data_IF_279772877089
#
_entry.id   IF_279772877089
#
_cell.length_a   1.000
_cell.length_b   1.000
_cell.length_c   1.000
_cell.angle_alpha   90.00
_cell.angle_beta   90.00
_cell.angle_gamma   90.00
#
_symmetry.space_group_name_H-M   'P 1'
#
loop_
_entity.id
_entity.type
_entity.pdbx_description
1 polymer ?
#
# COMPACT_ATOMS: atom_id res chain seq x y z
N UNK A 1 -19.87 -7.41 -16.21
CA UNK A 1 -19.36 -6.21 -15.74
C UNK A 1 -18.24 -6.34 -14.54
N UNK A 2 -17.08 -5.46 -14.73
CA UNK A 2 -16.20 -5.14 -14.12
C UNK A 2 -16.12 -4.11 -12.70
N UNK A 3 -16.06 -4.68 -11.86
CA UNK A 3 -16.26 -3.37 -10.96
C UNK A 3 -14.60 -4.21 -9.82
N UNK A 4 -14.32 -2.93 -9.48
CA UNK A 4 -13.04 -3.12 -8.51
C UNK A 4 -13.14 -2.04 -7.93
N UNK A 5 -12.35 -2.17 -6.47
CA UNK A 5 -12.00 -0.52 -5.62
C UNK A 5 -10.14 -0.87 -5.59
N UNK A 6 -10.20 0.07 -6.44
CA UNK A 6 -8.43 0.26 -6.70
C UNK A 6 -7.80 0.98 -5.59
N UNK A 7 -6.40 0.40 -4.73
CA UNK A 7 -6.25 1.42 -3.55
C UNK A 7 -4.65 1.04 -3.86
N UNK A 8 -4.32 2.41 -4.26
CA UNK A 8 -3.17 3.05 -4.76
C UNK A 8 -2.55 3.44 -3.68
N UNK A 9 -1.33 2.71 -3.48
CA UNK A 9 -0.58 3.10 -2.21
C UNK A 9 1.14 2.06 -2.00
N UNK A 10 1.35 2.83 -0.99
CA UNK A 10 2.93 1.95 -0.95
C UNK A 10 3.22 1.66 0.79
N UNK A 11 3.71 0.60 0.43
CA UNK A 11 3.50 0.06 1.94
C UNK A 11 4.60 0.90 2.95
N UNK A 12 5.35 1.48 2.31
CA UNK A 12 6.53 2.86 3.46
C UNK A 12 6.17 3.93 3.54
N UNK A 13 4.29 3.97 3.23
CA UNK A 13 4.37 5.30 2.79
C UNK A 13 3.51 5.65 4.22
N UNK A 14 3.78 6.48 4.91
CA UNK A 14 3.40 6.85 6.40
C UNK A 14 1.70 7.55 6.81
N UNK A 15 1.50 7.92 5.68
CA UNK A 15 -0.23 8.53 5.19
C UNK A 15 -0.75 7.18 4.74
N UNK A 16 -0.32 5.95 4.63
CA UNK A 16 -0.89 4.68 4.12
C UNK A 16 -0.93 4.21 5.34
N UNK A 17 -0.50 4.09 5.65
CA UNK A 17 -0.48 3.78 7.55
C UNK A 17 -1.22 4.48 8.49
N UNK A 18 -1.67 5.38 7.96
CA UNK A 18 -2.35 6.31 9.06
C UNK A 18 -3.56 5.88 8.50
N UNK A 19 -3.99 5.98 7.11
CA UNK A 19 -5.38 5.41 6.09
C UNK A 19 -5.75 3.87 6.46
N UNK A 20 -4.36 3.38 7.32
CA UNK A 20 -4.68 1.81 6.83
C UNK A 20 -6.28 1.20 7.57
N UNK A 21 -6.95 1.87 8.82
CA UNK A 21 -8.88 1.56 9.25
C UNK A 21 -9.16 1.84 8.31
N UNK A 22 -8.86 3.14 7.61
CA UNK A 22 -10.25 3.86 6.54
C UNK A 22 -10.37 2.73 5.59
N UNK A 23 -9.04 2.34 5.12
CA UNK A 23 -9.16 1.68 3.96
C UNK A 23 -9.55 0.27 3.78
N UNK A 24 -9.34 -0.69 5.39
CA UNK A 24 -10.02 -1.56 5.88
C UNK A 24 -11.46 -1.80 5.63
N UNK A 25 -12.34 -0.56 6.29
CA UNK A 25 -13.23 -0.29 6.04
C UNK A 25 -14.15 0.23 5.23
N UNK A 26 -13.71 0.29 4.11
CA UNK A 26 -13.77 0.98 2.60
C UNK A 26 -13.89 -0.54 1.83
N UNK A 27 -12.85 -1.19 2.05
CA UNK A 27 -12.55 -2.52 1.45
C UNK A 27 -13.77 -3.64 2.36
N UNK A 28 -13.93 -3.39 3.21
CA UNK A 28 -15.00 -4.55 3.93
C UNK A 28 -16.61 -3.78 2.88
N UNK A 29 -16.84 -2.62 3.27
CA UNK A 29 -17.53 -2.21 2.46
C UNK A 29 -18.06 -2.46 1.18
N UNK A 30 -17.33 -2.28 0.08
CA UNK A 30 -17.08 -2.62 -1.04
C UNK A 30 -16.95 -4.23 -1.34
N UNK A 31 -16.68 -5.02 -0.83
CA UNK A 31 -16.71 -6.28 -0.70
C UNK A 31 -18.27 -6.90 -0.38
N UNK A 32 -18.84 -6.45 0.76
CA UNK A 32 -20.15 -6.60 1.28
C UNK A 32 -21.06 -6.18 -0.14
N UNK A 33 -20.81 -5.17 -1.25
CA UNK A 33 -21.27 -5.54 -2.15
C UNK A 33 -20.66 -5.76 -3.23
N UNK A 34 -20.25 -7.27 -3.16
CA UNK A 34 -19.54 -7.86 -4.16
C UNK A 34 -18.12 -7.10 -4.64
N UNK A 35 -17.62 -6.21 -4.90
CA UNK A 35 -16.52 -5.42 -5.27
C UNK A 35 -15.09 -5.90 -4.66
N UNK A 36 -14.45 -6.13 -5.60
CA UNK A 36 -12.84 -6.72 -4.85
C UNK A 36 -12.34 -5.60 -5.22
N UNK A 37 -11.67 -5.83 -3.83
CA UNK A 37 -10.20 -4.54 -3.35
C UNK A 37 -8.88 -5.16 -4.85
N UNK A 38 -8.61 -3.92 -5.64
CA UNK A 38 -7.59 -4.48 -6.04
C UNK A 38 -6.31 -3.09 -5.79
N UNK A 39 -5.01 -3.35 -5.03
CA UNK A 39 -4.03 -3.23 -5.17
C UNK A 39 -3.01 -2.31 -5.71
N UNK A 40 -2.55 -1.43 -5.86
CA UNK A 40 -1.55 -0.89 -6.98
C UNK A 40 -0.63 0.21 -6.38
N UNK A 41 0.65 -0.65 -6.64
CA UNK A 41 1.61 0.22 -6.21
C UNK A 41 2.13 1.22 -6.48
N UNK A 42 2.59 2.28 -5.71
CA UNK A 42 2.76 3.66 -6.26
C UNK A 42 4.26 3.75 -6.34
N UNK A 43 5.49 3.16 -5.50
CA UNK A 43 6.42 3.51 -5.74
C UNK A 43 7.13 5.16 -4.82
N UNK A 44 6.85 5.03 -4.03
CA UNK A 44 7.02 6.32 -3.19
C UNK A 44 8.65 6.59 -3.13
N UNK A 45 9.43 5.83 -3.07
CA UNK A 45 11.10 6.14 -3.26
C UNK A 45 11.53 4.79 -3.96
N UNK A 46 11.66 4.85 -4.98
CA UNK A 46 12.27 3.80 -5.88
C UNK A 46 13.79 4.37 -6.19
N UNK A 47 15.18 3.47 -5.64
CA UNK A 47 16.42 3.28 -6.79
C UNK A 47 17.44 4.24 -6.13
N UNK A 48 17.24 4.86 -4.96
CA UNK A 48 19.06 6.12 -4.82
C UNK A 48 20.16 4.69 -4.59
N UNK A 49 19.62 3.49 -3.86
CA UNK A 49 20.84 2.72 -3.19
C UNK A 49 21.86 3.66 -2.35
N UNK A 50 21.06 4.54 -1.81
CA UNK A 50 21.98 5.88 -1.12
C UNK A 50 21.36 5.84 0.49
N UNK A 51 21.82 5.47 1.45
CA UNK A 51 21.16 6.26 2.63
C UNK A 51 20.51 7.28 2.84
N UNK A 52 19.52 7.88 3.69
CA UNK A 52 18.94 8.91 4.27
C UNK A 52 19.96 9.59 4.76
N UNK A 53 19.43 10.48 3.95
CA UNK A 53 20.71 11.81 4.53
C UNK A 53 19.48 12.46 6.02
N UNK A 54 20.64 12.98 6.62
CA UNK A 54 20.00 13.46 7.98
C UNK A 54 18.90 14.28 7.73
N UNK A 55 18.63 15.18 7.16
CA UNK A 55 17.57 16.36 6.91
C UNK A 55 16.13 15.43 6.28
N UNK A 56 16.77 14.46 5.32
CA UNK A 56 15.45 13.50 4.72
C UNK A 56 14.44 12.75 5.85
N UNK A 57 15.80 12.18 6.89
CA UNK A 57 15.46 11.32 7.84
C UNK A 57 14.49 12.04 8.38
N UNK A 58 14.81 13.63 9.30
CA UNK A 58 13.90 14.76 9.79
C UNK A 58 12.66 14.36 9.81
N UNK A 59 12.68 15.25 8.03
CA UNK A 59 11.15 14.89 7.54
C UNK A 59 10.80 14.30 7.84
N UNK A 60 10.47 12.80 7.58
CA UNK A 60 10.03 11.80 7.09
C UNK A 60 9.61 11.60 8.51
N UNK A 61 10.58 11.38 10.02
CA UNK A 61 9.80 11.35 11.45
C UNK A 61 8.88 12.73 11.51
N UNK A 62 8.87 13.55 10.85
CA UNK A 62 7.95 14.83 11.22
C UNK A 62 6.58 14.18 10.73
N UNK A 63 7.00 13.56 9.36
CA UNK A 63 5.30 13.10 8.74
C UNK A 63 4.50 11.88 9.79
N UNK A 64 5.47 11.78 9.92
CA UNK A 64 5.00 10.13 10.75
C UNK A 64 4.59 10.74 12.61
N UNK A 65 5.10 11.75 13.22
CA UNK A 65 4.45 12.38 14.44
C UNK A 65 3.11 13.28 13.43
N UNK A 66 2.49 13.95 12.49
CA UNK A 66 1.71 14.27 12.37
C UNK A 66 0.94 13.39 12.04
N UNK A 67 1.10 12.18 11.43
CA UNK A 67 0.50 10.73 11.46
C UNK A 67 -0.51 10.37 12.50
N UNK A 68 0.79 10.54 13.45
CA UNK A 68 0.43 9.72 14.95
C UNK A 68 -0.58 10.78 15.79
N UNK A 69 -0.34 12.19 15.18
CA UNK A 69 -0.95 13.47 15.98
C UNK A 69 -2.90 13.07 15.54
N UNK A 70 -3.09 12.73 13.74
CA UNK A 70 -4.22 12.81 13.04
C UNK A 70 -4.74 11.47 13.04
N UNK A 71 -4.46 10.37 13.15
CA UNK A 71 -4.70 9.53 12.87
C UNK A 71 -4.59 8.36 14.04
N UNK A 72 -3.96 8.84 15.17
CA UNK A 72 -3.50 7.71 16.06
C UNK A 72 -2.79 6.56 16.04
N UNK A 73 -2.32 6.21 14.67
CA UNK A 73 -1.51 5.03 14.82
C UNK A 73 -0.24 4.80 15.19
N UNK A 74 0.31 3.66 15.41
CA UNK A 74 1.48 3.74 16.53
C UNK A 74 2.95 4.17 15.57
N UNK A 75 3.27 4.40 15.95
CA UNK A 75 4.90 4.41 15.71
C UNK A 75 6.03 4.66 16.94
N UNK A 76 7.23 3.42 16.69
CA UNK A 76 8.03 3.09 17.54
C UNK A 76 9.32 4.29 16.93
N UNK A 77 9.49 5.48 17.41
CA UNK A 77 10.39 6.75 16.89
C UNK A 77 11.93 6.21 17.79
N UNK A 78 11.58 5.26 18.32
CA UNK A 78 13.44 4.86 19.52
C UNK A 78 13.83 3.66 18.39
N UNK A 79 15.08 4.55 17.99
CA UNK A 79 15.73 3.69 16.96
C UNK A 79 15.49 3.41 15.47
N UNK A 80 14.32 4.65 15.17
CA UNK A 80 13.38 4.42 13.85
C UNK A 80 14.55 4.99 13.08
N UNK A 81 15.12 4.10 11.57
CA UNK A 81 15.22 4.94 10.43
C UNK A 81 17.29 5.33 11.06
N UNK A 82 17.56 4.21 11.24
CA UNK A 82 19.05 3.76 11.75
C UNK A 82 19.91 4.99 10.69
N UNK A 83 21.22 5.26 11.19
CA UNK A 83 22.52 5.56 10.57
C UNK A 83 22.64 4.40 8.73
N UNK A 84 23.09 4.96 8.27
CA UNK A 84 23.07 3.64 6.80
C UNK A 84 21.95 3.47 6.44
N UNK A 85 20.61 3.94 6.96
CA UNK A 85 19.55 2.75 6.44
C UNK A 85 19.06 3.80 4.95
N UNK A 86 18.92 2.89 4.12
CA UNK A 86 18.40 2.65 2.19
C UNK A 86 16.74 2.79 2.90
N UNK A 87 16.07 3.88 2.33
CA UNK A 87 15.24 4.41 2.40
C UNK A 87 14.25 3.57 1.07
N UNK A 88 14.47 2.34 0.45
CA UNK A 88 14.00 1.97 -0.87
C UNK A 88 12.65 1.47 -0.76
N UNK A 89 11.48 2.44 -1.24
CA UNK A 89 10.11 1.72 -1.18
C UNK A 89 9.95 0.39 -2.37
N UNK A 90 11.17 0.51 -3.28
CA UNK A 90 10.84 -0.92 -4.36
C UNK A 90 10.88 -2.31 -3.68
N UNK A 91 11.35 -2.70 -3.04
CA UNK A 91 11.35 -4.11 -2.54
C UNK A 91 9.89 -4.35 -1.50
N UNK A 92 9.73 -3.45 -1.08
CA UNK A 92 7.74 -3.70 -0.13
C UNK A 92 7.11 -3.94 -1.17
N UNK A 93 7.33 -3.12 -2.14
CA UNK A 93 6.32 -3.04 -2.99
C UNK A 93 5.89 -4.37 -4.23
N UNK A 94 7.43 -4.65 -4.55
CA UNK A 94 7.47 -5.81 -5.44
C UNK A 94 6.42 -7.32 -4.81
N UNK A 95 7.57 -7.25 -3.13
CA UNK A 95 6.42 -8.40 -2.17
C UNK A 95 4.79 -8.39 -2.54
N UNK A 96 4.04 -6.81 -2.28
CA UNK A 96 3.13 -6.78 -2.85
C UNK A 96 2.31 -6.98 -3.85
N UNK A 97 3.13 -6.91 -4.90
CA UNK A 97 2.74 -7.69 -6.08
C UNK A 97 3.13 -8.91 -6.51
N UNK A 98 4.03 -9.59 -6.08
CA UNK A 98 4.05 -10.89 -5.91
C UNK A 98 2.96 -11.75 -4.83
N UNK A 99 2.71 -11.14 -3.76
CA UNK A 99 1.90 -11.75 -3.24
C UNK A 99 0.09 -11.34 -3.86
N UNK A 100 0.08 -10.41 -4.71
CA UNK A 100 -0.99 -9.82 -5.45
C UNK A 100 -1.22 -11.55 -6.60
N UNK A 101 -0.12 -11.71 -7.49
CA UNK A 101 -0.31 -12.29 -8.32
C UNK A 101 -0.45 -14.06 -7.48
N UNK A 102 0.36 -14.31 -6.80
CA UNK A 102 0.26 -16.07 -6.29
C UNK A 102 -1.08 -15.99 -5.52
N UNK A 103 -1.84 -15.10 -4.70
CA UNK A 103 -2.51 -15.26 -3.48
C UNK A 103 -3.39 -14.04 -3.25
N UNK A 104 -4.00 -13.12 -4.47
CA UNK A 104 -4.69 -12.38 -3.77
C UNK A 104 -5.43 -11.84 -2.97
N UNK A 105 -6.17 -12.77 -2.51
CA UNK A 105 -6.85 -12.92 -1.01
C UNK A 105 -5.40 -12.17 0.52
N UNK A 106 -4.39 -12.79 0.33
CA UNK A 106 -3.22 -12.86 1.05
C UNK A 106 -3.10 -11.36 1.06
N UNK A 107 -2.64 -10.73 -0.25
CA UNK A 107 -2.15 -9.50 -0.95
C UNK A 107 -2.33 -8.17 0.30
N UNK A 108 -3.45 -7.83 0.74
CA UNK A 108 -3.97 -7.13 1.62
C UNK A 108 -3.49 -7.35 3.14
N UNK A 109 -3.48 -9.00 3.59
CA UNK A 109 -2.87 -9.00 4.88
C UNK A 109 -1.45 -8.86 5.03
N UNK A 110 -0.77 -9.09 3.53
CA UNK A 110 0.40 -8.97 3.63
C UNK A 110 1.15 -7.55 3.80
N UNK A 111 0.35 -6.21 3.23
CA UNK A 111 0.20 -4.81 3.16
C UNK A 111 0.33 -4.37 4.90
N UNK A 112 -0.70 -5.21 5.49
CA UNK A 112 -0.60 -4.46 6.63
C UNK A 112 0.26 -5.28 7.49
N UNK A 113 0.62 -6.31 7.48
CA UNK A 113 2.18 -6.96 7.98
C UNK A 113 3.37 -6.82 7.73
N UNK A 114 3.16 -5.88 6.68
CA UNK A 114 4.61 -4.84 6.11
C UNK A 114 4.57 -3.57 7.13
N UNK A 115 3.64 -2.64 7.14
CA UNK A 115 3.18 -1.65 7.69
C UNK A 115 3.54 -2.08 9.34
N UNK A 116 2.99 -3.04 9.72
CA UNK A 116 3.50 -3.33 11.71
C UNK A 116 4.50 -3.42 11.60
N UNK A 117 5.13 -4.30 10.77
CA UNK A 117 7.06 -5.00 10.83
C UNK A 117 7.72 -3.19 10.83
N UNK A 118 7.31 -2.76 9.34
CA UNK A 118 8.20 -1.24 9.23
C UNK A 118 8.35 -0.30 10.64
N UNK A 119 6.68 0.17 10.72
CA UNK A 119 6.01 1.15 11.73
C UNK A 119 6.39 1.06 13.30
N UNK A 120 5.93 -0.04 13.63
CA UNK A 120 5.68 -0.55 15.29
C UNK A 120 7.34 -1.07 15.49
N UNK A 121 6.95 -2.40 15.00
CA UNK A 121 8.37 -3.22 14.64
C UNK A 121 9.62 -2.88 15.11
N UNK A 122 10.13 -2.09 13.63
CA UNK A 122 11.46 -1.27 13.56
C UNK A 122 11.92 -2.65 12.87
N UNK A 123 11.22 -3.15 11.94
CA UNK A 123 12.01 -4.23 11.10
C UNK A 123 12.24 -3.54 9.84
N UNK A 124 13.52 -3.89 8.89
CA UNK A 124 13.63 -3.43 7.86
C UNK A 124 13.42 -4.26 6.75
N UNK A 125 12.20 -3.57 6.84
CA UNK A 125 11.52 -4.15 5.19
C UNK A 125 11.87 -4.17 3.36
N UNK A 126 12.84 -3.27 3.85
CA UNK A 126 13.38 -3.15 2.66
C UNK A 126 14.45 -4.62 2.52
N UNK A 127 14.64 -5.37 2.97
CA UNK A 127 15.46 -6.77 3.16
C UNK A 127 14.66 -7.71 2.63
N UNK A 128 14.50 -9.01 1.29
CA UNK A 128 14.01 -9.74 1.34
C UNK A 128 13.64 -10.81 1.66
N UNK A 129 14.39 -10.99 2.94
CA UNK A 129 14.41 -12.65 4.10
C UNK A 129 13.40 -11.37 4.71
N UNK A 130 12.93 -10.77 4.97
CA UNK A 130 11.80 -9.62 6.22
C UNK A 130 10.40 -9.99 4.92
N UNK A 131 10.57 -9.73 3.98
CA UNK A 131 9.54 -10.08 2.81
C UNK A 131 9.33 -11.11 3.07
N UNK A 132 10.05 -12.35 2.77
CA UNK A 132 9.50 -13.58 2.71
C UNK A 132 8.74 -14.11 3.74
N UNK A 133 9.11 -13.87 5.14
CA UNK A 133 9.00 -14.32 6.22
C UNK A 133 7.56 -13.44 6.29
N UNK A 134 7.31 -12.48 5.93
CA UNK A 134 6.10 -11.60 6.29
C UNK A 134 4.85 -12.38 5.37
N UNK A 135 5.34 -12.57 3.88
CA UNK A 135 4.37 -13.01 3.24
C UNK A 135 3.97 -14.92 3.41
N UNK A 136 4.99 -15.50 4.06
CA UNK A 136 4.94 -16.79 4.67
C UNK A 136 3.51 -16.42 5.90
N UNK A 137 3.87 -15.31 6.69
CA UNK A 137 3.02 -15.51 7.91
C UNK A 137 1.35 -14.83 7.22
N UNK A 138 1.32 -14.24 6.06
CA UNK A 138 0.34 -13.98 5.61
C UNK A 138 -0.45 -14.60 4.91
N UNK A 139 0.17 -16.31 4.48
CA UNK A 139 -0.65 -17.54 4.07
C UNK A 139 0.22 -17.55 2.72
N UNK A 140 1.22 -17.23 2.06
CA UNK A 140 1.87 -17.20 0.79
C UNK A 140 2.80 -18.58 0.89
N UNK A 141 2.70 -19.67 0.04
CA UNK A 141 3.79 -20.59 0.53
C UNK A 141 5.46 -19.38 -0.12
N UNK A 142 5.97 -19.89 1.29
CA UNK A 142 7.88 -19.50 1.15
C UNK A 142 8.11 -19.67 -0.08
N UNK A 143 8.43 -20.96 -0.45
CA UNK A 143 9.36 -20.77 -2.22
C UNK A 143 8.55 -20.42 -3.03
N UNK A 144 7.32 -20.61 -3.43
CA UNK A 144 6.58 -19.61 -4.32
C UNK A 144 6.59 -18.25 -4.39
N UNK A 145 6.75 -17.15 -3.23
CA UNK A 145 6.93 -16.59 -2.86
C UNK A 145 8.19 -15.95 -3.04
N UNK A 146 9.13 -16.66 -2.54
CA UNK A 146 10.72 -16.23 -3.21
C UNK A 146 11.18 -16.41 -4.29
N UNK A 147 10.37 -17.47 -5.01
CA UNK A 147 10.64 -17.64 -7.14
C UNK A 147 9.81 -16.47 -7.31
N UNK A 148 8.71 -16.20 -7.23
CA UNK A 148 8.03 -14.26 -7.84
C UNK A 148 8.44 -13.87 -7.26
N UNK A 149 9.19 -13.31 -5.85
CA UNK A 149 9.74 -12.24 -5.59
C UNK A 149 11.53 -11.67 -6.68
N UNK A 150 12.35 -12.56 -7.13
CA UNK A 150 13.13 -12.29 -7.51
C UNK A 150 12.58 -12.62 -9.31
N UNK A 151 11.28 -13.10 -8.92
CA UNK A 151 11.64 -13.17 -11.44
C UNK A 151 11.05 -12.08 -11.86
N UNK A 152 11.90 -11.49 -13.19
CA UNK A 152 11.51 -11.15 -14.04
C UNK A 152 10.34 -10.57 -14.14
N UNK A 153 9.15 -10.64 -14.45
CA UNK A 153 7.66 -10.79 -14.32
C UNK A 153 7.36 -10.17 -13.43
N UNK A 154 7.60 -10.49 -12.20
CA UNK A 154 7.15 -9.38 -11.04
C UNK A 154 7.67 -8.22 -10.33
N UNK A 155 9.06 -7.99 -11.29
CA UNK A 155 10.07 -6.44 -11.62
C UNK A 155 9.31 -5.81 -12.68
N UNK A 156 8.81 -6.17 -13.28
CA UNK A 156 8.10 -5.63 -14.98
C UNK A 156 6.74 -5.45 -14.25
N UNK A 157 5.60 -6.34 -13.35
CA UNK A 157 4.68 -6.15 -13.04
C UNK A 157 4.90 -4.81 -12.13
N UNK A 158 5.64 -4.86 -10.68
CA UNK A 158 5.51 -3.38 -9.52
C UNK A 158 6.08 -2.18 -10.78
N UNK A 159 7.15 -2.27 -12.07
CA UNK A 159 7.17 -0.70 -12.74
C UNK A 159 6.14 -0.73 -13.98
N UNK A 160 5.52 -1.58 -13.97
CA UNK A 160 3.81 -1.65 -14.55
C UNK A 160 2.96 -0.71 -13.61
N UNK A 161 2.69 -1.11 -12.09
CA UNK A 161 1.98 -0.68 -11.56
C UNK A 161 2.53 1.20 -11.63
N UNK A 162 3.73 1.10 -10.55
CA UNK A 162 4.59 2.25 -10.56
C UNK A 162 4.28 3.48 -12.05
N UNK A 163 4.29 3.38 -13.03
CA UNK A 163 4.24 3.71 -14.55
C UNK A 163 2.91 4.12 -14.65
N UNK A 164 1.88 3.21 -14.76
CA UNK A 164 0.43 3.45 -14.52
C UNK A 164 -0.16 4.89 -13.51
N UNK A 165 0.51 4.52 -12.17
CA UNK A 165 0.36 5.60 -11.57
C UNK A 165 0.38 7.06 -11.88
N UNK A 166 1.84 7.16 -12.04
CA UNK A 166 2.49 8.13 -12.85
C UNK A 166 1.86 8.96 -14.18
N UNK A 167 1.36 7.54 -15.08
CA UNK A 167 0.51 8.59 -16.55
C UNK A 167 -0.78 8.87 -15.76
N UNK A 168 -1.82 8.38 -14.41
CA UNK A 168 -2.45 8.96 -14.17
C UNK A 168 -2.22 10.43 -13.56
N UNK A 169 -1.16 10.90 -12.94
CA UNK A 169 -1.14 12.11 -12.76
C UNK A 169 -1.56 11.92 -10.88
N UNK A 170 -1.17 10.52 -11.03
CA UNK A 170 -1.88 10.64 -9.23
C UNK A 170 -0.35 11.04 -8.71
N UNK A 171 -0.02 12.07 -8.14
CA UNK A 171 0.98 12.64 -6.93
C UNK A 171 0.87 12.37 -5.42
N UNK A 172 -0.09 11.83 -4.75
CA UNK A 172 -0.07 11.42 -4.06
C UNK A 172 -0.44 10.35 -3.60
N UNK A 173 -0.07 9.47 -2.58
CA UNK A 173 -0.79 8.47 -1.76
C UNK A 173 -1.21 8.40 -0.11
N UNK A 174 -2.48 8.12 0.32
CA UNK A 174 -2.97 7.13 -0.23
C UNK A 174 -3.92 7.58 -1.46
N UNK A 175 -4.71 6.89 -2.68
CA UNK A 175 -5.66 7.30 -3.56
C UNK A 175 -6.15 5.95 -3.46
N UNK A 176 -7.54 5.86 -3.45
CA UNK A 176 -8.56 5.60 -3.61
C UNK A 176 -9.23 5.97 -5.13
N UNK A 177 -9.47 5.13 -5.91
CA UNK A 177 -10.44 5.03 -7.51
C UNK A 177 -11.38 3.62 -7.42
N UNK A 178 -12.31 4.17 -7.64
CA UNK A 178 -13.57 3.37 -7.93
C UNK A 178 -13.63 3.06 -9.55
N UNK A 179 -13.60 1.75 -10.18
CA UNK A 179 -13.29 1.63 -11.51
C UNK A 179 -14.46 1.00 -11.68
N UNK A 180 -15.67 0.84 -12.70
CA UNK A 180 -16.36 0.10 -13.30
C UNK A 180 -16.32 -0.27 -15.19
N UNK A 181 -16.50 -1.21 -15.48
CA UNK A 181 -15.90 -1.02 -17.04
C UNK A 181 -14.92 -0.12 -17.93
N UNK A 182 -13.79 0.07 -17.01
CA UNK A 182 -12.17 0.56 -17.33
C UNK A 182 -12.69 1.90 -17.26
N UNK A 183 -13.96 2.65 -16.49
CA UNK A 183 -14.19 4.28 -16.62
C UNK A 183 -13.76 4.25 -14.27
N UNK A 184 -13.09 4.98 -14.50
CA UNK A 184 -12.43 5.67 -13.40
C UNK A 184 -13.15 6.76 -12.53
N UNK A 185 -13.36 6.51 -11.05
CA UNK A 185 -14.08 7.48 -10.63
C UNK A 185 -13.21 7.82 -9.49
N UNK A 186 -12.48 8.84 -9.03
CA UNK A 186 -11.88 9.71 -7.67
C UNK A 186 -12.59 9.50 -6.50
N UNK A 187 -12.10 8.59 -5.40
CA UNK A 187 -12.91 8.99 -4.22
C UNK A 187 -12.48 9.45 -3.29
N UNK A 188 -10.77 9.60 -3.47
CA UNK A 188 -9.54 10.08 -2.76
C UNK A 188 -8.72 10.19 -3.27
N UNK A 189 -7.32 11.54 -2.97
CA UNK A 189 -5.98 11.79 -3.03
C UNK A 189 -5.80 12.02 -2.02
N UNK A 190 -4.86 11.67 -1.29
CA UNK A 190 -4.47 11.36 0.20
C UNK A 190 -5.14 11.42 1.32
N UNK A 191 -5.26 11.09 2.48
CA UNK A 191 -6.01 11.60 3.87
C UNK A 191 -7.37 11.81 3.77
N UNK A 192 -8.26 11.39 3.95
CA UNK A 192 -9.52 11.87 4.56
C UNK A 192 -9.92 10.78 5.74
N UNK A 193 -11.12 11.68 6.55
CA UNK A 193 -12.26 10.74 7.26
C UNK A 193 -12.97 9.47 6.69
N UNK A 194 -13.35 8.33 7.54
CA UNK A 194 -14.12 7.20 6.76
C UNK A 194 -15.29 7.80 6.48
N UNK A 195 -16.04 8.76 6.91
CA UNK A 195 -17.89 8.92 6.79
C UNK A 195 -18.07 9.74 5.27
N UNK A 196 -17.16 10.47 5.34
CA UNK A 196 -17.20 11.34 3.49
C UNK A 196 -16.99 10.17 2.44
N UNK A 197 -15.77 9.18 2.81
CA UNK A 197 -15.75 8.60 2.24
C UNK A 197 -16.25 7.05 1.61
N UNK A 198 -17.20 6.86 2.84
CA UNK A 198 -17.79 5.80 2.87
C UNK A 198 -19.10 6.14 2.48
N UNK A 199 -19.63 7.52 2.40
CA UNK A 199 -20.94 7.99 2.02
C UNK A 199 -20.65 7.99 0.22
N UNK A 200 -19.53 8.49 0.16
CA UNK A 200 -18.77 8.16 -1.76
C UNK A 200 -19.05 7.14 -2.39
N UNK A 201 -18.63 6.26 -1.52
CA UNK A 201 -18.55 4.54 -1.94
C UNK A 201 -19.89 4.11 -2.15
N UNK A 202 -20.37 4.51 -1.21
CA UNK A 202 -22.13 4.39 -1.19
C UNK A 202 -23.21 4.62 -2.44
N UNK A 203 -22.62 5.81 -2.99
CA UNK A 203 -23.31 6.64 -3.99
C UNK A 203 -22.90 5.58 -4.72
N UNK A 204 -21.43 5.46 -5.16
CA UNK A 204 -21.14 4.60 -6.36
C UNK A 204 -21.55 3.24 -6.51
N UNK A 205 -21.77 2.59 -5.51
CA UNK A 205 -22.04 1.46 -5.36
C UNK A 205 -23.57 1.45 -5.39
N UNK A 206 -24.33 2.01 -5.30
CA UNK A 206 -25.79 2.15 -5.32
C UNK A 206 -26.33 2.36 -7.27
N UNK A 207 -25.30 3.24 -7.73
CA UNK A 207 -25.79 3.28 -9.30
C UNK A 207 -25.28 2.08 -10.46
N UNK A 208 -24.47 1.20 -9.43
CA UNK A 208 -23.92 0.07 -10.02
C UNK A 208 -25.22 -0.95 -10.18
N UNK A 209 -25.63 -0.88 -9.33
CA UNK A 209 -26.97 -2.43 -8.70
C UNK A 209 -28.09 -1.47 -9.45
N UNK A 210 -28.17 -0.15 -10.49
CA UNK A 210 -29.52 0.11 -11.02
C UNK A 210 -29.04 -0.21 -12.54
N UNK A 211 -27.90 -0.50 -12.92
CA UNK A 211 -27.91 -0.85 -14.41
C UNK A 211 -27.58 -2.32 -14.68
#
# INVERSE_FOLDING_TARGET
>A
MTARLLYVMDPMCSWCWGFSPIAEALVEQAQAAGVELHLVVGGLRTGTGSSLEPATRRYILEHWQAVTEATGQPFTFEGALPEGFVYDTEPACRAVVAARSLAPDCAWKLVKLIQQAFYVQGRDVTQASVLVELAETAGVPRIEFAAAFDSAEQHAATAADITWVQDLGIAGFPTLLAERNGQLALLTNGYQPLEPLSDLLARWLERAARV
#
